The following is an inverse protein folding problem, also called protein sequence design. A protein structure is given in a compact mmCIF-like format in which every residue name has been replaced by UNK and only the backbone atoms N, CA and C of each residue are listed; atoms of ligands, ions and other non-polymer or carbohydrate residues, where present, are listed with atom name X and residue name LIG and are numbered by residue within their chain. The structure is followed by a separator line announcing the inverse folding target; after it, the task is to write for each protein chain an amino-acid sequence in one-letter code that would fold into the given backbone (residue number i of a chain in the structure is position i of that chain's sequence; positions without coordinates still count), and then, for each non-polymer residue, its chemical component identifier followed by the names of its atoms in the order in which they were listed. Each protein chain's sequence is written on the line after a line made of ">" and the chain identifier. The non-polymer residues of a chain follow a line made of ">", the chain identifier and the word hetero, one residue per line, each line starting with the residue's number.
data_IF_394079408990
#
_entry.id   IF_394079408990
#
_cell.length_a   1.000
_cell.length_b   1.000
_cell.length_c   1.000
_cell.angle_alpha   90.00
_cell.angle_beta   90.00
_cell.angle_gamma   90.00
#
_symmetry.space_group_name_H-M   'P 1'
#
loop_
_entity.id
_entity.type
_entity.pdbx_description
1 polymer ?
#
# COMPACT_ATOMS: atom_id res chain seq x y z
N UNK A 1 8.67 -4.44 -27.03
CA UNK A 1 9.76 -3.52 -27.39
C UNK A 1 10.55 -3.50 -25.75
N UNK A 2 10.32 -3.37 -24.80
CA UNK A 2 11.19 -3.04 -23.09
C UNK A 2 11.50 -4.67 -23.46
N UNK A 3 10.77 -5.91 -23.60
CA UNK A 3 11.53 -7.40 -23.10
C UNK A 3 12.62 -7.73 -24.19
N UNK A 4 12.37 -7.52 -25.77
CA UNK A 4 13.56 -6.92 -26.20
C UNK A 4 14.43 -6.83 -26.27
N UNK A 5 14.34 -5.20 -25.77
CA UNK A 5 15.79 -4.48 -24.84
C UNK A 5 16.33 -4.93 -23.90
N UNK A 6 15.45 -5.52 -22.77
CA UNK A 6 16.28 -6.08 -21.61
C UNK A 6 17.09 -7.90 -22.09
N UNK A 7 16.99 -8.41 -23.05
CA UNK A 7 17.11 -9.56 -23.58
C UNK A 7 18.42 -8.80 -24.53
N UNK A 8 18.57 -8.07 -25.04
CA UNK A 8 19.57 -7.32 -25.91
C UNK A 8 20.59 -6.89 -24.69
N UNK A 9 20.35 -5.97 -23.76
CA UNK A 9 20.97 -5.65 -22.93
C UNK A 9 21.51 -7.17 -22.01
N UNK A 10 21.16 -8.16 -21.81
CA UNK A 10 21.73 -9.38 -21.05
C UNK A 10 22.66 -10.05 -21.71
N UNK A 11 22.15 -10.17 -23.18
CA UNK A 11 23.41 -10.44 -24.18
C UNK A 11 24.52 -9.78 -24.55
N UNK A 12 24.53 -8.93 -24.73
CA UNK A 12 25.88 -7.82 -24.32
C UNK A 12 26.16 -7.74 -22.94
N UNK A 13 25.88 -8.56 -21.87
CA UNK A 13 26.19 -7.95 -20.40
C UNK A 13 26.03 -7.30 -19.75
N UNK A 14 25.36 -6.23 -20.40
CA UNK A 14 25.21 -4.96 -19.37
C UNK A 14 24.45 -5.07 -18.15
N UNK A 15 23.12 -6.40 -18.10
CA UNK A 15 22.94 -6.73 -16.66
C UNK A 15 23.29 -7.98 -15.72
N UNK A 16 23.90 -7.14 -14.52
CA UNK A 16 24.73 -7.80 -13.55
C UNK A 16 24.15 -9.09 -12.79
N UNK A 17 22.93 -8.98 -12.83
CA UNK A 17 21.60 -10.00 -12.25
C UNK A 17 22.40 -10.55 -10.74
N UNK A 18 23.22 -10.10 -10.14
CA UNK A 18 23.86 -9.69 -8.48
C UNK A 18 22.83 -9.13 -7.80
N UNK A 19 22.70 -8.34 -7.83
CA UNK A 19 22.23 -6.67 -7.04
C UNK A 19 21.02 -6.34 -7.76
N UNK A 20 20.33 -5.91 -7.32
CA UNK A 20 18.83 -5.23 -7.78
C UNK A 20 17.90 -4.78 -6.87
N UNK A 21 17.71 -3.44 -7.50
CA UNK A 21 16.30 -2.89 -6.34
C UNK A 21 15.29 -2.20 -7.26
N UNK A 22 14.44 -2.20 -6.20
CA UNK A 22 12.68 -2.25 -6.33
C UNK A 22 12.24 -0.85 -6.01
N UNK A 23 11.77 -0.09 -7.10
CA UNK A 23 10.63 1.15 -6.16
C UNK A 23 9.63 1.08 -7.06
N UNK A 24 8.89 2.13 -6.64
CA UNK A 24 7.52 2.37 -7.34
C UNK A 24 7.42 4.06 -7.98
N UNK A 25 6.66 4.26 -8.71
CA UNK A 25 6.45 5.88 -9.20
C UNK A 25 4.95 5.91 -9.52
N UNK A 26 4.40 7.09 -9.07
CA UNK A 26 3.26 7.11 -9.16
C UNK A 26 3.25 8.18 -10.77
N UNK A 27 2.32 7.70 -12.05
CA UNK A 27 1.87 8.47 -12.97
C UNK A 27 0.75 8.66 -12.83
N UNK A 28 0.27 10.18 -13.38
CA UNK A 28 -0.90 11.09 -13.28
C UNK A 28 -1.89 10.24 -14.57
N UNK A 29 -2.76 9.94 -13.83
CA UNK A 29 -3.89 9.25 -15.53
C UNK A 29 -4.41 10.50 -16.12
N UNK A 30 -5.05 9.59 -17.04
CA UNK A 30 -5.88 10.89 -17.86
C UNK A 30 -7.11 10.98 -17.40
N UNK A 31 -7.34 11.38 -16.03
CA UNK A 31 -8.44 11.51 -15.27
C UNK A 31 -8.15 12.63 -14.13
N UNK A 32 -9.77 13.21 -13.83
CA UNK A 32 -9.81 14.10 -12.50
C UNK A 32 -10.45 13.65 -11.69
N UNK A 33 -9.93 14.03 -10.03
CA UNK A 33 -10.91 13.54 -9.09
C UNK A 33 -11.78 13.68 -8.61
N UNK A 34 -13.09 14.77 -9.89
CA UNK A 34 -14.24 14.71 -9.83
C UNK A 34 -14.55 13.29 -10.37
N UNK A 35 -14.25 12.62 -11.12
CA UNK A 35 -14.55 11.72 -11.64
C UNK A 35 -13.88 10.20 -10.55
N UNK A 36 -13.55 10.29 -10.13
CA UNK A 36 -12.89 9.49 -9.00
C UNK A 36 -14.14 9.41 -7.70
N UNK A 37 -14.53 7.84 -7.72
CA UNK A 37 -15.52 8.00 -6.44
C UNK A 37 -15.52 6.93 -5.36
N UNK A 38 -15.32 7.39 -4.20
CA UNK A 38 -15.53 6.33 -3.27
C UNK A 38 -16.95 6.16 -2.72
N UNK A 39 -17.34 5.44 -1.59
CA UNK A 39 -18.39 5.12 -0.97
C UNK A 39 -18.69 6.56 -0.09
N UNK A 40 -17.96 6.89 0.40
CA UNK A 40 -17.85 8.45 1.05
C UNK A 40 -18.57 9.76 0.47
N UNK A 41 -18.08 9.52 -0.92
CA UNK A 41 -18.20 10.88 -1.88
C UNK A 41 -19.72 10.46 -2.13
N UNK A 42 -20.19 9.47 -3.00
CA UNK A 42 -21.52 8.71 -2.96
C UNK A 42 -22.18 9.12 -2.02
N UNK A 43 -22.28 8.38 -1.03
CA UNK A 43 -23.10 9.13 0.27
C UNK A 43 -23.44 10.66 0.48
N UNK A 44 -22.55 11.52 0.20
CA UNK A 44 -22.33 12.86 0.41
C UNK A 44 -23.55 13.17 -1.20
N UNK A 45 -23.18 13.17 -2.00
CA UNK A 45 -23.31 13.28 -3.78
C UNK A 45 -24.96 12.78 -3.11
N UNK A 46 -25.07 11.61 -2.86
CA UNK A 46 -26.53 11.40 -2.88
C UNK A 46 -27.74 12.33 -1.56
N UNK A 47 -27.27 12.33 -0.63
CA UNK A 47 -27.74 13.34 0.35
C UNK A 47 -28.61 14.78 -0.17
N UNK A 48 -26.69 15.43 -0.67
CA UNK A 48 -27.56 16.61 -1.77
C UNK A 48 -28.29 16.55 -2.37
N UNK A 49 -28.44 15.93 -2.96
CA UNK A 49 -29.33 15.49 -3.85
C UNK A 49 -30.89 15.03 -3.67
N UNK A 50 -31.41 14.42 -2.40
CA UNK A 50 -32.46 13.87 -1.40
C UNK A 50 -32.65 15.23 -1.21
N UNK A 51 -32.31 16.05 -0.46
CA UNK A 51 -32.24 17.17 0.12
C UNK A 51 -32.62 18.30 -1.02
N UNK A 52 -32.55 18.20 -1.95
CA UNK A 52 -32.71 19.08 -3.27
C UNK A 52 -34.18 18.43 -3.73
N UNK A 53 -34.29 17.34 -4.05
CA UNK A 53 -35.71 16.91 -3.98
C UNK A 53 -36.35 17.44 -3.57
N UNK A 54 -36.43 17.36 -2.25
CA UNK A 54 -37.62 17.55 -0.91
C UNK A 54 -37.35 19.14 -0.77
N UNK A 55 -36.52 19.80 -1.61
CA UNK A 55 -36.71 21.86 -1.53
C UNK A 55 -37.42 21.86 -2.62
N UNK A 56 -37.34 20.88 -3.96
CA UNK A 56 -38.18 21.17 -5.20
C UNK A 56 -39.50 20.56 -4.78
N UNK A 57 -39.84 19.62 -3.91
CA UNK A 57 -41.10 19.10 -3.79
C UNK A 57 -42.08 19.70 -3.07
N UNK A 58 -41.15 20.76 -1.93
CA UNK A 58 -42.19 22.17 -1.26
C UNK A 58 -42.26 23.29 -2.07
N UNK A 59 -41.32 23.26 -3.30
CA UNK A 59 -41.53 24.45 -4.24
C UNK A 59 -42.95 24.05 -4.86
N UNK A 60 -42.82 22.81 -5.65
CA UNK A 60 -43.97 22.49 -6.36
C UNK A 60 -44.88 22.27 -5.66
N UNK A 61 -45.55 22.50 -4.25
CA UNK A 61 -46.53 22.19 -3.81
C UNK A 61 -47.60 23.61 -3.38
N UNK A 62 -46.64 24.99 -4.00
CA UNK A 62 -47.14 26.29 -4.62
C UNK A 62 -46.85 27.09 -5.45
N UNK A 63 -46.46 26.18 -6.74
CA UNK A 63 -45.97 26.37 -8.19
C UNK A 63 -47.25 26.21 -8.80
N UNK A 64 -47.70 27.13 -9.32
CA UNK A 64 -48.18 27.48 -10.99
C UNK A 64 -47.90 27.40 -12.06
N UNK A 65 -48.52 26.73 -13.58
CA UNK A 65 -48.17 26.85 -14.64
C UNK A 65 -46.68 26.96 -15.24
N UNK A 66 -46.11 27.55 -16.08
CA UNK A 66 -44.74 27.50 -16.58
C UNK A 66 -43.58 26.82 -15.32
N UNK A 67 -43.84 27.97 -13.94
CA UNK A 67 -42.81 27.31 -12.86
C UNK A 67 -42.72 26.14 -12.57
N UNK A 68 -44.20 25.48 -12.46
CA UNK A 68 -44.66 24.08 -12.63
C UNK A 68 -43.19 23.07 -13.09
N UNK A 69 -43.50 23.22 -14.28
CA UNK A 69 -43.20 22.54 -15.29
C UNK A 69 -41.56 22.38 -15.12
N UNK A 70 -40.96 23.78 -14.99
CA UNK A 70 -39.41 23.89 -14.44
C UNK A 70 -38.84 23.08 -13.35
N UNK A 71 -39.84 23.09 -12.30
CA UNK A 71 -39.64 22.06 -11.18
C UNK A 71 -39.54 20.97 -11.39
N UNK A 72 -40.65 20.30 -11.99
CA UNK A 72 -40.96 19.10 -12.30
C UNK A 72 -39.79 18.23 -13.12
N UNK A 73 -39.07 19.65 -14.29
CA UNK A 73 -37.54 18.87 -15.06
C UNK A 73 -36.19 19.15 -14.09
N UNK A 74 -36.34 19.82 -12.94
CA UNK A 74 -35.59 19.82 -12.16
C UNK A 74 -34.85 18.73 -11.17
N UNK A 75 -36.28 17.83 -10.67
CA UNK A 75 -36.71 17.02 -9.89
C UNK A 75 -36.28 15.86 -11.04
N UNK A 76 -36.51 15.84 -11.96
CA UNK A 76 -35.95 15.00 -12.95
C UNK A 76 -34.52 14.95 -13.19
N UNK A 77 -34.28 15.53 -13.87
CA UNK A 77 -32.54 15.66 -13.60
C UNK A 77 -31.82 15.13 -12.24
N UNK A 78 -32.53 15.69 -11.31
CA UNK A 78 -31.43 14.96 -9.84
C UNK A 78 -32.34 13.94 -9.34
N UNK A 79 -33.01 13.27 -10.18
CA UNK A 79 -34.00 11.80 -9.69
C UNK A 79 -32.73 11.15 -11.11
N UNK A 80 -32.44 11.22 -11.91
CA UNK A 80 -31.36 10.63 -13.19
C UNK A 80 -29.77 10.79 -12.72
N UNK A 81 -29.57 11.73 -11.69
CA UNK A 81 -27.88 12.25 -11.46
C UNK A 81 -27.78 10.94 -10.14
N UNK A 82 -29.09 10.67 -9.00
CA UNK A 82 -29.39 9.84 -7.95
C UNK A 82 -29.02 8.02 -8.82
N UNK A 83 -29.59 7.78 -9.70
CA UNK A 83 -29.79 6.82 -10.31
C UNK A 83 -27.95 6.40 -10.47
N UNK A 84 -27.64 7.42 -11.55
CA UNK A 84 -26.00 7.39 -12.05
C UNK A 84 -25.11 7.23 -10.63
N UNK A 85 -25.36 7.59 -9.26
CA UNK A 85 -24.72 7.43 -8.23
C UNK A 85 -24.76 5.94 -7.84
N UNK A 86 -26.27 5.75 -7.99
CA UNK A 86 -26.39 4.20 -7.59
C UNK A 86 -25.80 3.46 -7.94
N UNK A 87 -25.96 3.46 -9.61
CA UNK A 87 -24.68 2.69 -10.66
C UNK A 87 -23.49 2.62 -10.06
N UNK A 88 -23.15 3.35 -10.11
CA UNK A 88 -21.49 3.53 -9.58
C UNK A 88 -21.22 3.14 -8.07
N UNK A 89 -22.02 2.90 -6.85
CA UNK A 89 -22.06 2.45 -5.96
C UNK A 89 -22.28 0.89 -6.28
N UNK A 90 -23.34 0.48 -7.29
CA UNK A 90 -23.21 -0.99 -7.14
C UNK A 90 -21.92 -1.52 -8.11
N UNK A 91 -21.49 -1.16 -8.65
CA UNK A 91 -20.05 -1.46 -9.03
C UNK A 91 -18.99 -1.38 -8.32
N UNK A 92 -18.99 -0.65 -7.32
CA UNK A 92 -17.92 -0.52 -6.15
C UNK A 92 -18.36 -1.83 -5.32
N UNK A 93 -19.13 -2.12 -4.82
CA UNK A 93 -20.55 -3.30 -4.65
C UNK A 93 -19.16 -4.79 -5.16
N UNK A 94 -19.87 -4.79 -6.72
CA UNK A 94 -19.95 -5.67 -7.16
C UNK A 94 -18.18 -5.92 -7.59
N UNK A 95 -17.46 -4.89 -7.72
CA UNK A 95 -15.99 -5.10 -7.90
C UNK A 95 -15.44 -5.72 -6.81
N UNK A 96 -15.75 -4.90 -5.66
CA UNK A 96 -15.25 -5.37 -3.87
C UNK A 96 -13.87 -4.17 -4.06
N UNK A 97 -14.25 -3.00 -4.87
CA UNK A 97 -12.78 -1.92 -4.94
C UNK A 97 -13.06 -0.99 -3.77
N UNK A 98 -12.31 -0.18 -3.53
CA UNK A 98 -12.71 1.13 -2.36
C UNK A 98 -13.25 2.09 -3.23
N UNK A 99 -12.81 2.34 -4.53
CA UNK A 99 -13.03 3.16 -5.42
C UNK A 99 -13.06 3.04 -7.13
N UNK A 100 -14.04 3.66 -7.55
CA UNK A 100 -14.38 3.83 -9.23
C UNK A 100 -14.07 5.02 -9.93
N UNK A 101 -13.53 4.87 -11.18
CA UNK A 101 -13.55 6.41 -11.93
C UNK A 101 -14.23 5.73 -12.95
N UNK A 102 -15.22 6.55 -13.37
CA UNK A 102 -15.98 6.94 -14.65
C UNK A 102 -15.21 7.29 -15.92
N UNK A 103 -13.80 8.03 -15.63
CA UNK A 103 -13.31 8.25 -17.09
C UNK A 103 -11.85 7.19 -17.46
N UNK A 104 -11.39 6.68 -16.81
CA UNK A 104 -10.44 5.23 -16.57
C UNK A 104 -11.01 4.45 -15.26
N UNK A 105 -11.62 3.54 -15.20
CA UNK A 105 -11.87 2.65 -14.37
C UNK A 105 -10.75 1.71 -13.69
N UNK A 106 -9.80 1.65 -14.13
CA UNK A 106 -9.11 0.85 -13.13
C UNK A 106 -8.03 1.92 -12.51
N UNK A 107 -7.91 3.59 -12.85
CA UNK A 107 -7.19 4.70 -12.26
C UNK A 107 -7.51 4.78 -10.75
N UNK A 108 -6.81 5.26 -10.09
CA UNK A 108 -7.17 5.42 -8.43
C UNK A 108 -6.46 6.94 -7.92
N UNK A 109 -7.20 7.33 -6.99
CA UNK A 109 -6.85 8.17 -6.20
C UNK A 109 -5.70 7.79 -5.19
N UNK A 110 -4.29 8.44 -5.28
CA UNK A 110 -3.33 8.19 -4.38
C UNK A 110 -2.53 8.93 -4.02
N UNK A 111 -1.59 9.22 -3.09
CA UNK A 111 -0.86 10.30 -2.31
C UNK A 111 0.57 9.80 -3.52
N UNK A 112 0.94 10.94 -4.00
CA UNK A 112 2.22 10.98 -4.93
C UNK A 112 2.81 11.97 -4.73
N UNK A 113 3.57 13.08 -4.75
CA UNK A 113 4.81 13.76 -4.42
C UNK A 113 4.05 14.86 -3.11
N UNK A 114 4.91 15.32 -2.71
CA UNK A 114 4.61 16.13 -1.73
C UNK A 114 3.09 16.03 -0.99
N UNK A 115 2.92 14.92 -0.45
CA UNK A 115 1.43 14.78 -0.31
C UNK A 115 -0.07 15.14 -0.77
N UNK A 116 0.20 15.27 -2.18
CA UNK A 116 -0.57 15.55 -2.93
C UNK A 116 -1.48 14.39 -3.33
N UNK A 117 -2.87 14.49 -3.06
CA UNK A 117 -3.44 13.47 -4.11
C UNK A 117 -3.93 13.57 -5.47
N UNK A 118 -3.54 12.45 -5.82
CA UNK A 118 -4.15 12.83 -7.78
C UNK A 118 -4.67 11.64 -8.14
N UNK A 119 -4.95 11.01 -9.32
CA UNK A 119 -5.30 9.96 -9.96
C UNK A 119 -4.74 9.76 -10.60
N UNK A 120 -4.11 8.75 -10.23
CA UNK A 120 -2.60 7.83 -11.11
C UNK A 120 -2.87 6.56 -11.15
N UNK A 121 -1.85 5.66 -11.63
CA UNK A 121 -1.53 4.36 -11.55
C UNK A 121 -0.29 4.28 -11.01
N UNK A 122 0.21 3.06 -10.16
CA UNK A 122 1.64 3.02 -9.38
C UNK A 122 2.34 2.07 -10.31
N UNK A 123 3.57 2.53 -10.95
CA UNK A 123 4.56 1.47 -11.33
C UNK A 123 5.54 1.47 -10.90
N UNK A 124 5.54 -0.17 -10.32
CA UNK A 124 6.45 -0.73 -9.76
C UNK A 124 7.47 -1.20 -11.13
N UNK A 125 8.89 -0.82 -10.62
CA UNK A 125 9.97 -1.38 -11.36
C UNK A 125 10.94 -2.03 -10.59
N UNK A 126 11.83 -2.81 -11.34
CA UNK A 126 12.96 -3.18 -11.01
C UNK A 126 14.29 -3.26 -11.81
N UNK A 127 15.42 -2.55 -11.51
CA UNK A 127 16.79 -2.17 -11.64
C UNK A 127 17.95 -2.94 -11.23
N UNK A 128 18.54 -3.24 -12.34
CA UNK A 128 19.74 -3.75 -12.23
C UNK A 128 20.88 -2.70 -11.55
N UNK A 129 21.26 -3.17 -10.52
CA UNK A 129 22.79 -2.10 -10.16
C UNK A 129 23.76 -1.72 -11.29
N UNK A 130 24.08 -2.68 -11.86
CA UNK A 130 25.17 -2.60 -12.67
C UNK A 130 25.26 -1.37 -13.43
N UNK A 131 24.44 -1.25 -14.20
CA UNK A 131 24.41 0.44 -15.24
C UNK A 131 22.77 0.65 -14.81
N UNK A 132 22.29 0.58 -13.68
CA UNK A 132 21.21 1.02 -13.45
C UNK A 132 20.04 0.86 -14.23
N UNK A 133 19.95 -0.10 -14.89
CA UNK A 133 18.98 -0.84 -16.26
C UNK A 133 17.81 -1.43 -15.68
N UNK A 134 16.69 -1.04 -15.87
CA UNK A 134 15.06 -1.18 -15.67
C UNK A 134 15.72 -2.28 -16.41
N UNK A 135 14.79 -3.80 -15.62
CA UNK A 135 14.84 -5.03 -16.28
C UNK A 135 13.23 -5.44 -16.42
N UNK A 136 12.94 -4.84 -15.47
CA UNK A 136 11.25 -5.17 -15.02
C UNK A 136 10.26 -3.79 -14.84
N UNK A 137 8.98 -4.32 -15.14
CA UNK A 137 7.80 -2.67 -14.78
C UNK A 137 6.81 -3.60 -14.35
N UNK A 138 5.83 -3.02 -13.81
CA UNK A 138 4.82 -3.43 -14.13
C UNK A 138 3.14 -2.19 -13.30
N UNK A 139 2.64 -1.84 -14.16
CA UNK A 139 1.56 -1.12 -13.51
C UNK A 139 0.34 -1.60 -13.07
N UNK A 140 0.47 -0.78 -11.83
CA UNK A 140 -0.60 -1.41 -10.70
C UNK A 140 -1.70 -0.05 -10.53
N UNK A 141 -2.29 -0.06 -9.61
CA UNK A 141 -3.42 1.08 -8.80
C UNK A 141 -3.64 0.39 -7.29
N UNK A 142 -2.55 -0.14 -7.33
CA UNK A 142 -2.67 -0.55 -5.76
C UNK A 142 -1.26 0.36 -5.08
N UNK A 143 -0.89 0.18 -4.09
CA UNK A 143 0.29 0.73 -3.19
C UNK A 143 1.36 -0.36 -3.15
N UNK A 144 2.00 -0.29 -2.86
CA UNK A 144 3.72 -0.83 -2.52
C UNK A 144 3.65 -2.05 -1.69
N UNK A 145 2.19 -2.18 -0.22
CA UNK A 145 2.78 -2.61 0.43
C UNK A 145 2.83 -4.60 -0.22
N UNK A 146 2.35 -4.33 -1.43
CA UNK A 146 1.90 -6.56 -1.89
C UNK A 146 2.55 -6.56 -3.13
N UNK A 147 3.49 -5.29 -3.51
CA UNK A 147 4.06 -5.46 -4.64
C UNK A 147 5.27 -6.46 -4.78
N UNK A 148 6.40 -6.54 -3.78
CA UNK A 148 8.01 -6.64 -4.06
C UNK A 148 7.44 -8.10 -4.42
N UNK A 149 6.79 -9.19 -3.43
CA UNK A 149 6.91 -10.58 -4.16
C UNK A 149 6.45 -11.08 -5.16
N UNK A 150 5.67 -10.17 -5.99
CA UNK A 150 5.14 -10.69 -7.68
C UNK A 150 6.59 -10.17 -8.53
N UNK A 151 6.97 -8.55 -7.91
CA UNK A 151 8.31 -8.30 -8.57
C UNK A 151 9.23 -9.21 -8.25
N UNK A 152 9.47 -9.81 -7.31
CA UNK A 152 10.45 -10.58 -7.30
C UNK A 152 10.50 -12.04 -8.14
N UNK A 153 9.36 -12.41 -8.04
CA UNK A 153 9.03 -14.04 -8.79
C UNK A 153 9.42 -13.89 -10.42
N UNK A 154 9.31 -12.30 -10.74
CA UNK A 154 9.30 -11.82 -12.05
C UNK A 154 10.34 -11.73 -12.50
N UNK A 155 11.51 -10.94 -11.64
CA UNK A 155 12.97 -10.66 -11.66
C UNK A 155 13.72 -12.37 -11.99
N UNK A 156 13.03 -13.26 -10.88
CA UNK A 156 13.87 -14.65 -10.77
C UNK A 156 13.50 -15.09 -11.46
N UNK A 157 12.15 -15.51 -12.78
CA UNK A 157 12.25 -15.46 -14.54
C UNK A 157 12.86 -15.16 -15.25
N UNK A 158 12.92 -13.55 -15.18
CA UNK A 158 13.74 -12.88 -16.06
C UNK A 158 15.47 -13.14 -16.05
N UNK A 159 15.97 -12.98 -14.90
CA UNK A 159 17.18 -13.18 -14.40
C UNK A 159 17.66 -14.58 -14.56
N UNK A 160 17.11 -15.90 -14.69
CA UNK A 160 16.73 -17.06 -14.49
C UNK A 160 17.80 -17.65 -13.22
N UNK A 161 17.75 -16.93 -12.38
CA UNK A 161 18.54 -17.67 -11.08
C UNK A 161 17.34 -16.66 -10.15
N UNK A 162 17.86 -17.69 -8.40
CA UNK A 162 17.23 -17.00 -7.39
C UNK A 162 18.69 -16.10 -6.49
N UNK A 163 19.76 -16.31 -6.77
CA UNK A 163 20.68 -15.83 -6.42
C UNK A 163 21.10 -14.58 -6.72
N UNK A 164 20.39 -13.68 -6.12
CA UNK A 164 20.47 -12.07 -6.03
C UNK A 164 20.20 -11.56 -4.74
N UNK A 165 20.74 -10.75 -4.34
CA UNK A 165 20.10 -9.54 -3.38
C UNK A 165 18.95 -8.49 -4.30
N UNK A 166 17.61 -8.36 -3.55
CA UNK A 166 16.93 -7.28 -3.98
C UNK A 166 16.48 -6.19 -2.76
N UNK A 167 16.96 -5.08 -2.97
CA UNK A 167 16.73 -3.92 -2.48
C UNK A 167 15.20 -3.09 -2.32
N UNK A 168 15.02 -2.39 -1.64
CA UNK A 168 13.43 -1.72 -1.52
C UNK A 168 13.31 -1.06 -0.25
N UNK A 169 12.15 -0.04 -0.48
CA UNK A 169 12.27 0.90 0.63
C UNK A 169 10.99 0.03 1.59
N UNK A 170 11.05 1.15 3.18
CA UNK A 170 9.84 0.73 3.89
C UNK A 170 8.84 0.90 3.43
N UNK A 171 8.59 1.22 2.60
CA UNK A 171 6.87 1.08 1.80
C UNK A 171 6.40 -0.78 1.64
N UNK A 172 7.46 -1.27 0.98
CA UNK A 172 7.16 -3.04 0.84
C UNK A 172 7.66 -3.35 2.10
N UNK A 173 7.74 -3.44 3.28
CA UNK A 173 8.00 -3.53 4.58
C UNK A 173 6.47 -4.25 5.36
N UNK A 174 6.45 -5.28 4.66
CA UNK A 174 5.09 -6.45 4.75
C UNK A 174 5.71 -7.81 4.98
N UNK A 175 5.19 -8.43 6.53
CA UNK A 175 5.70 -9.17 6.32
C UNK A 175 5.03 -10.73 5.86
N UNK A 176 3.61 -10.81 5.13
CA UNK A 176 3.23 -11.75 3.40
C UNK A 176 4.49 -11.22 2.66
N UNK A 177 4.55 -10.52 2.26
CA UNK A 177 5.61 -10.09 0.88
C UNK A 177 7.37 -10.71 1.60
N UNK A 178 7.76 -10.80 2.93
CA UNK A 178 8.99 -11.06 3.28
C UNK A 178 8.72 -12.92 3.60
N UNK A 179 7.60 -13.07 3.79
CA UNK A 179 7.50 -14.66 3.44
C UNK A 179 7.63 -15.12 2.15
N UNK A 180 7.08 -14.37 1.45
CA UNK A 180 7.34 -14.45 -0.45
C UNK A 180 8.49 -14.66 -1.01
N UNK A 181 9.63 -13.71 -0.45
CA UNK A 181 10.91 -13.63 -0.69
C UNK A 181 11.80 -14.69 -0.06
N UNK A 182 11.21 -15.09 1.32
CA UNK A 182 11.64 -16.40 1.79
C UNK A 182 11.66 -17.13 1.03
N UNK A 183 10.31 -17.69 1.00
CA UNK A 183 9.81 -19.10 -0.28
C UNK A 183 10.54 -19.10 -1.31
N UNK A 184 10.74 -18.27 -2.00
CA UNK A 184 11.45 -18.27 -3.52
C UNK A 184 12.86 -17.88 -3.32
N UNK A 185 13.71 -17.93 -1.79
CA UNK A 185 14.93 -18.30 -1.60
C UNK A 185 15.79 -17.35 -1.84
N UNK A 186 15.17 -15.93 -1.83
CA UNK A 186 16.05 -14.38 -2.58
C UNK A 186 16.18 -13.49 -1.09
N UNK A 187 17.24 -13.19 -0.89
CA UNK A 187 17.86 -11.95 -0.45
C UNK A 187 17.24 -10.77 -0.39
N UNK A 188 16.23 -10.80 -0.13
CA UNK A 188 15.50 -9.25 0.33
C UNK A 188 16.02 -8.36 1.13
N UNK A 189 16.53 -7.02 1.06
CA UNK A 189 16.64 -5.78 2.47
C UNK A 189 15.70 -4.95 1.97
N UNK A 190 14.75 -4.65 2.61
CA UNK A 190 13.38 -4.03 3.71
C UNK A 190 13.67 -3.16 4.23
N UNK A 191 14.16 -1.67 3.82
CA UNK A 191 14.02 -0.93 5.05
C UNK A 191 12.41 -0.64 6.35
N UNK A 192 13.42 -0.93 7.50
CA UNK A 192 12.49 -1.06 8.86
C UNK A 192 11.68 0.10 8.82
N UNK A 193 10.45 0.48 8.29
CA UNK A 193 9.33 2.03 9.11
C UNK A 193 9.57 1.84 10.53
N UNK A 194 9.64 3.26 10.90
CA UNK A 194 9.57 3.32 12.27
C UNK A 194 8.61 2.79 12.79
N UNK A 195 8.43 2.54 14.12
CA UNK A 195 7.62 1.91 14.76
C UNK A 195 6.91 3.30 15.81
N UNK A 196 6.14 3.81 15.05
CA UNK A 196 5.17 4.62 16.03
C UNK A 196 4.95 4.27 17.75
N UNK A 197 5.42 4.86 18.62
CA UNK A 197 5.25 4.68 19.56
C UNK A 197 3.70 4.63 20.55
N UNK A 198 3.07 3.55 20.79
CA UNK A 198 1.76 3.62 21.69
C UNK A 198 2.25 3.71 23.26
N UNK A 199 3.35 3.93 23.35
CA UNK A 199 3.66 3.80 25.14
C UNK A 199 3.72 5.28 25.13
N UNK A 200 3.22 6.17 26.33
CA UNK A 200 3.73 6.87 27.12
C UNK A 200 4.82 7.49 26.77
N UNK A 201 5.79 6.76 27.57
CA UNK A 201 7.38 6.65 28.03
C UNK A 201 7.98 6.11 26.22
N UNK A 202 8.69 6.46 25.62
CA UNK A 202 9.78 5.97 24.60
C UNK A 202 10.39 4.48 24.93
N UNK A 203 10.91 5.03 26.37
CA UNK A 203 11.12 3.22 26.78
C UNK A 203 11.15 1.88 26.51
N UNK A 204 9.50 2.35 26.87
CA UNK A 204 8.51 1.27 26.72
C UNK A 204 7.91 0.60 25.49
N UNK A 205 8.46 0.92 24.32
CA UNK A 205 8.00 0.84 23.01
C UNK A 205 8.42 -0.43 22.48
N UNK A 206 7.58 -1.11 21.69
CA UNK A 206 7.83 -2.80 21.37
C UNK A 206 9.33 -3.13 21.22
N UNK A 207 9.87 -2.42 20.55
CA UNK A 207 11.28 -2.11 19.57
C UNK A 207 12.16 -2.64 21.22
N UNK A 208 11.60 -2.31 22.80
CA UNK A 208 12.50 -2.77 23.60
C UNK A 208 12.69 -3.80 24.22
N UNK A 209 11.27 -4.27 23.81
CA UNK A 209 11.11 -5.67 24.09
C UNK A 209 11.81 -6.78 23.61
N UNK A 210 12.34 -7.80 24.31
CA UNK A 210 13.54 -8.69 24.15
C UNK A 210 12.55 -10.20 23.47
N UNK A 211 12.10 -10.41 22.45
CA UNK A 211 12.14 -11.92 22.00
C UNK A 211 13.02 -13.01 22.33
N UNK A 212 12.81 -14.36 22.86
CA UNK A 212 13.11 -14.97 22.83
C UNK A 212 12.99 -16.32 21.96
N UNK A 213 13.19 -16.68 21.23
CA UNK A 213 12.63 -17.88 20.09
C UNK A 213 12.59 -19.20 20.71
N UNK A 214 13.61 -19.35 21.36
CA UNK A 214 13.49 -20.74 22.06
C UNK A 214 12.44 -21.01 23.50
N UNK A 215 11.85 -19.99 23.93
CA UNK A 215 10.94 -19.81 25.00
C UNK A 215 9.75 -19.77 24.77
N UNK A 216 9.63 -18.84 23.40
CA UNK A 216 8.39 -18.42 22.97
C UNK A 216 7.74 -17.32 23.95
N UNK A 217 8.72 -16.61 24.41
CA UNK A 217 8.48 -15.20 25.23
C UNK A 217 8.91 -13.92 25.18
N UNK A 218 8.69 -12.81 25.72
CA UNK A 218 9.15 -11.88 25.65
C UNK A 218 9.28 -11.35 26.83
N UNK A 219 10.46 -10.74 26.79
CA UNK A 219 10.95 -9.93 28.11
C UNK A 219 10.61 -8.12 28.21
N UNK A 220 9.62 -7.64 29.17
CA UNK A 220 10.07 -6.33 28.81
C UNK A 220 11.21 -5.37 29.54
N UNK A 221 11.45 -4.35 29.50
CA UNK A 221 12.42 -3.83 30.01
C UNK A 221 12.44 -3.47 31.47
N UNK A 222 11.32 -3.79 32.27
CA UNK A 222 11.55 -4.02 33.85
C UNK A 222 11.86 -5.27 34.29
N UNK A 223 12.13 -6.37 33.26
CA UNK A 223 12.74 -7.80 33.01
C UNK A 223 11.37 -8.72 33.29
N UNK A 224 10.35 -8.49 33.53
CA UNK A 224 9.31 -9.65 33.42
C UNK A 224 8.99 -10.37 32.27
N UNK A 225 8.81 -11.14 32.79
CA UNK A 225 8.28 -12.24 31.00
C UNK A 225 7.06 -12.73 30.82
N UNK A 226 6.72 -11.92 29.24
CA UNK A 226 5.23 -11.91 28.67
C UNK A 226 5.25 -13.20 28.12
N UNK A 227 4.31 -13.91 28.38
CA UNK A 227 4.38 -15.23 28.04
C UNK A 227 2.82 -15.46 26.93
N UNK A 228 2.90 -16.36 25.89
CA UNK A 228 1.31 -16.76 25.34
C UNK A 228 0.77 -18.05 25.91
N UNK A 229 -0.53 -18.12 25.39
CA UNK A 229 -1.20 -19.25 25.70
C UNK A 229 -0.85 -20.31 24.27
N UNK A 230 -0.26 -19.84 23.39
CA UNK A 230 0.37 -20.60 22.44
C UNK A 230 -0.85 -20.27 20.83
N UNK A 231 -2.31 -19.94 21.47
CA UNK A 231 -3.58 -19.67 20.83
C UNK A 231 -3.17 -18.28 19.46
N UNK A 232 -3.59 -18.68 18.59
CA UNK A 232 -3.84 -17.68 17.20
C UNK A 232 -5.04 -17.26 16.75
N UNK A 233 -4.91 -15.63 16.87
CA UNK A 233 -6.13 -14.92 16.71
C UNK A 233 -5.91 -14.41 15.82
N UNK A 234 -7.12 -14.32 15.01
CA UNK A 234 -7.15 -13.37 13.56
C UNK A 234 -7.81 -11.80 14.09
N UNK A 235 -6.68 -11.17 13.40
CA UNK A 235 -6.18 -9.48 13.74
C UNK A 235 -7.18 -9.23 12.41
N UNK A 236 -8.90 -8.20 13.01
CA UNK A 236 -9.72 -7.55 11.97
C UNK A 236 -8.51 -6.37 11.65
N UNK A 237 -8.19 -6.27 10.53
CA UNK A 237 -7.40 -4.76 9.90
C UNK A 237 -8.72 -4.15 9.23
N UNK A 238 -9.81 -4.22 9.28
CA UNK A 238 -10.88 -3.58 8.33
C UNK A 238 -11.21 -4.01 7.50
N UNK A 239 -12.60 -3.62 6.67
CA UNK A 239 -13.04 -4.55 5.31
C UNK A 239 -12.14 -4.87 4.28
N UNK A 240 -10.69 -4.06 3.82
CA UNK A 240 -10.01 -4.11 2.79
C UNK A 240 -8.82 -4.76 3.10
N UNK A 241 -8.58 -5.16 4.59
CA UNK A 241 -7.15 -5.66 4.21
C UNK A 241 -7.04 -7.03 4.70
N UNK A 242 -6.18 -7.90 4.48
CA UNK A 242 -6.24 -9.40 4.78
C UNK A 242 -6.12 -9.33 6.35
N UNK A 243 -6.88 -10.34 6.99
CA UNK A 243 -6.69 -10.46 8.68
C UNK A 243 -5.27 -11.34 8.66
N UNK A 244 -4.68 -10.88 9.52
CA UNK A 244 -3.15 -11.76 9.99
C UNK A 244 -3.67 -12.66 11.20
N UNK A 245 -2.97 -13.12 11.69
CA UNK A 245 -2.77 -14.37 12.50
C UNK A 245 -2.26 -13.56 13.47
N UNK A 246 -2.37 -13.41 14.95
CA UNK A 246 -1.25 -13.07 15.46
C UNK A 246 -1.33 -13.94 16.67
N UNK A 247 -0.34 -14.21 17.84
CA UNK A 247 -0.05 -14.73 19.07
C UNK A 247 -0.47 -13.56 20.16
N UNK A 248 -1.01 -13.66 21.29
CA UNK A 248 -0.80 -12.79 22.17
C UNK A 248 0.35 -12.69 23.89
N UNK A 249 1.00 -12.38 23.84
CA UNK A 249 1.86 -12.26 25.27
C UNK A 249 1.47 -11.58 26.17
N UNK A 250 1.50 -11.84 27.51
CA UNK A 250 1.12 -10.90 28.62
C UNK A 250 1.47 -11.64 29.59
N UNK A 251 1.53 -10.75 30.74
CA UNK A 251 2.00 -11.47 32.29
C UNK A 251 1.05 -10.48 33.28
N UNK A 252 0.95 -11.27 34.06
CA UNK A 252 -0.14 -11.29 35.80
C UNK A 252 1.04 -9.75 36.31
N UNK A 253 2.44 -10.14 36.14
CA UNK A 253 3.40 -9.23 36.87
C UNK A 253 2.88 -7.56 36.35
N UNK A 254 2.10 -7.20 35.26
CA UNK A 254 1.64 -5.82 34.89
C UNK A 254 1.00 -5.56 36.03
N UNK A 255 -0.28 -6.19 36.55
CA UNK A 255 -0.96 -5.54 37.33
C UNK A 255 -0.23 -4.65 38.78
N UNK A 256 0.47 -5.47 39.25
CA UNK A 256 1.20 -4.22 40.39
C UNK A 256 2.85 -3.56 39.76
N UNK A 257 2.92 -3.33 38.12
CA UNK A 257 4.06 -2.54 38.13
C UNK A 257 3.98 -1.61 38.44
N UNK A 258 4.81 -0.51 39.00
CA UNK A 258 4.72 0.53 39.41
C UNK A 258 5.10 1.59 37.78
N UNK A 259 5.28 1.05 36.77
CA UNK A 259 5.44 1.81 35.71
C UNK A 259 4.50 1.46 34.69
N UNK A 260 3.67 0.74 34.99
CA UNK A 260 2.42 0.52 34.18
C UNK A 260 1.55 1.73 33.49
N UNK A 261 1.39 3.32 33.80
CA UNK A 261 1.08 3.97 33.49
C UNK A 261 1.88 4.66 32.43
N UNK A 262 3.18 4.40 32.15
CA UNK A 262 4.51 4.66 31.59
C UNK A 262 4.57 3.60 30.12
N UNK A 263 3.95 2.68 30.36
CA UNK A 263 4.36 1.67 29.73
C UNK A 263 2.99 1.77 28.27
N UNK A 264 1.66 1.71 29.40
CA UNK A 264 0.78 1.49 28.34
C UNK A 264 -0.46 2.34 29.12
N UNK A 265 -1.20 3.22 27.78
CA UNK A 265 -2.30 4.24 27.77
C UNK A 265 -3.74 3.07 28.70
N UNK A 266 -3.65 2.29 27.95
CA UNK A 266 -4.89 1.12 28.81
C UNK A 266 -4.18 -0.05 29.57
N UNK A 267 -3.05 0.39 30.46
CA UNK A 267 -2.77 -0.75 31.42
C UNK A 267 -3.74 -0.94 32.68
N UNK A 268 -4.54 -0.21 33.00
CA UNK A 268 -5.74 -0.45 34.22
C UNK A 268 -6.23 -1.11 33.71
N UNK A 269 -6.96 -1.69 32.66
CA UNK A 269 -7.96 -2.35 32.65
C UNK A 269 -7.32 -3.96 32.08
N UNK A 270 -5.57 -3.81 30.83
CA UNK A 270 -5.74 -5.39 30.79
C UNK A 270 -4.32 -5.07 30.64
N UNK A 271 -3.26 -4.54 31.40
CA UNK A 271 -2.00 -4.66 31.56
C UNK A 271 -1.11 -4.32 29.58
N UNK A 272 -0.05 -4.58 29.89
CA UNK A 272 0.32 -4.84 28.67
C UNK A 272 0.29 -5.89 27.74
N UNK A 273 -0.44 -5.93 26.76
CA UNK A 273 -0.37 -7.11 25.60
C UNK A 273 0.21 -6.46 24.33
N UNK A 274 1.71 -7.53 23.62
CA UNK A 274 1.95 -7.42 22.89
C UNK A 274 1.50 -8.56 21.57
N UNK A 275 1.51 -8.27 20.31
CA UNK A 275 0.83 -8.90 19.05
C UNK A 275 2.03 -9.97 18.83
N UNK A 276 2.55 -10.65 17.92
CA UNK A 276 3.39 -11.27 17.37
C UNK A 276 2.78 -12.04 15.90
N UNK A 277 2.97 -11.42 14.92
CA UNK A 277 2.14 -11.80 14.13
C UNK A 277 2.87 -13.23 13.41
N UNK A 278 1.89 -14.32 12.61
CA UNK A 278 2.86 -15.35 11.97
C UNK A 278 3.56 -15.14 10.99
N UNK A 279 4.42 -14.12 10.59
CA UNK A 279 5.15 -13.52 10.06
C UNK A 279 6.00 -12.64 10.34
N UNK A 280 5.96 -12.66 12.04
CA UNK A 280 7.23 -11.87 12.50
C UNK A 280 8.65 -12.70 12.07
N UNK A 281 9.03 -13.62 12.40
CA UNK A 281 9.86 -14.21 12.35
C UNK A 281 10.80 -13.77 10.79
N UNK A 282 9.87 -13.46 10.12
CA UNK A 282 10.98 -12.58 8.62
C UNK A 282 11.06 -11.56 8.34
N UNK A 283 10.14 -11.11 9.43
CA UNK A 283 10.50 -9.59 9.95
C UNK A 283 11.97 -8.93 10.57
N UNK A 284 11.57 -9.66 12.12
CA UNK A 284 13.35 -10.05 12.64
C UNK A 284 14.50 -10.50 11.42
N UNK A 285 14.51 -11.34 10.36
CA UNK A 285 15.00 -12.09 9.84
C UNK A 285 15.84 -10.61 9.27
N UNK A 286 15.08 -10.20 8.59
CA UNK A 286 15.09 -8.82 7.55
C UNK A 286 15.79 -7.95 8.34
N UNK A 287 15.47 -7.13 9.76
CA UNK A 287 16.04 -6.61 10.52
C UNK A 287 17.58 -7.02 10.46
N UNK A 288 17.82 -8.14 11.14
CA UNK A 288 19.37 -9.39 11.01
C UNK A 288 19.98 -8.37 9.78
N UNK A 289 19.07 -8.84 8.78
CA UNK A 289 20.01 -8.91 7.44
C UNK A 289 20.09 -7.37 6.81
N UNK A 290 19.32 -6.27 6.84
CA UNK A 290 19.39 -4.91 6.65
C UNK A 290 20.92 -4.33 7.71
N UNK A 291 20.56 -4.47 8.94
CA UNK A 291 21.95 -4.10 9.81
C UNK A 291 23.26 -4.82 9.59
N UNK A 292 23.21 -6.21 8.87
CA UNK A 292 24.49 -6.49 8.55
C UNK A 292 24.94 -5.84 7.09
N UNK A 293 23.83 -5.54 6.08
CA UNK A 293 24.03 -5.05 5.47
C UNK A 293 24.21 -3.78 5.08
N UNK A 294 23.93 -2.61 5.77
CA UNK A 294 24.30 -1.43 5.67
C UNK A 294 24.78 -0.75 4.34
N UNK A 295 25.64 -1.06 3.89
CA UNK A 295 26.62 -0.50 3.36
C UNK A 295 25.63 -0.97 1.86
N UNK A 296 25.55 -2.26 1.56
CA UNK A 296 24.70 -2.64 0.24
C UNK A 296 23.40 -2.31 0.18
N UNK A 297 23.03 -1.71 1.34
CA UNK A 297 21.41 -0.98 1.18
C UNK A 297 21.29 0.80 1.01
N UNK A 298 22.37 1.07 1.51
CA UNK A 298 22.87 2.40 1.37
C UNK A 298 22.72 2.36 -0.67
N UNK A 299 23.16 1.57 -1.36
CA UNK A 299 23.66 1.86 -2.99
C UNK A 299 21.81 1.93 -3.42
N UNK A 300 20.94 1.51 -2.70
CA UNK A 300 19.39 1.42 -3.25
C UNK A 300 18.75 3.02 -3.99
N UNK A 301 19.11 3.49 -3.33
CA UNK A 301 18.57 4.62 -3.81
C UNK A 301 19.34 5.56 -5.27
N UNK A 302 20.51 5.10 -5.43
CA UNK A 302 21.28 6.19 -6.24
C UNK A 302 20.86 4.75 -7.46
N UNK A 303 20.60 3.13 -7.25
CA UNK A 303 20.18 2.04 -8.40
C UNK A 303 19.13 3.18 -8.95
N UNK A 304 17.98 3.01 -7.89
CA UNK A 304 16.67 3.73 -8.64
C UNK A 304 16.30 5.01 -8.84
N UNK A 305 16.72 5.99 -8.03
CA UNK A 305 16.84 6.96 -8.67
C UNK A 305 17.19 8.06 -9.82
N UNK A 306 18.38 6.93 -10.28
CA UNK A 306 19.14 7.30 -11.66
C UNK A 306 17.78 6.88 -13.02
N UNK A 307 17.11 5.78 -13.74
CA UNK A 307 16.01 5.57 -14.54
C UNK A 307 15.07 6.44 -13.81
N UNK A 308 14.95 6.88 -12.99
CA UNK A 308 13.74 7.75 -12.56
C UNK A 308 13.58 9.29 -12.53
N UNK A 309 15.06 9.55 -12.51
CA UNK A 309 15.47 11.15 -13.13
C UNK A 309 15.08 11.33 -14.45
N UNK A 310 15.88 10.89 -15.43
CA UNK A 310 15.96 10.43 -16.61
C UNK A 310 14.26 10.60 -17.32
N UNK A 311 13.56 9.81 -16.75
CA UNK A 311 12.15 9.62 -17.80
C UNK A 311 11.41 10.76 -16.84
N UNK A 312 11.23 11.31 -15.90
CA UNK A 312 10.38 12.02 -15.73
C UNK A 312 11.10 13.29 -15.78
N UNK A 313 12.46 13.78 -15.03
CA UNK A 313 12.97 15.16 -15.41
C UNK A 313 13.41 15.18 -16.63
N UNK A 314 14.42 14.27 -17.40
CA UNK A 314 14.78 14.67 -18.98
C UNK A 314 13.29 14.22 -20.23
N UNK A 315 12.82 13.59 -19.69
CA UNK A 315 11.92 12.75 -21.15
C UNK A 315 10.75 13.64 -20.75
N UNK A 316 10.39 14.37 -19.19
CA UNK A 316 8.83 14.34 -18.96
C UNK A 316 8.32 13.45 -19.10
N UNK A 317 8.57 12.68 -18.65
CA UNK A 317 7.35 11.11 -18.74
C UNK A 317 6.56 11.21 -17.06
N UNK A 318 5.82 12.25 -16.86
CA UNK A 318 5.09 12.10 -15.54
C UNK A 318 3.93 11.54 -15.59
N UNK A 319 3.46 11.27 -16.50
CA UNK A 319 1.25 10.87 -16.60
C UNK A 319 1.42 9.72 -18.06
N UNK A 320 0.71 9.13 -17.90
CA UNK A 320 0.12 8.20 -18.88
C UNK A 320 -0.67 9.26 -19.90
N UNK A 321 -0.46 8.93 -20.87
CA UNK A 321 -1.14 9.22 -22.02
C UNK A 321 -1.86 8.66 -22.55
N UNK A 322 -2.37 7.61 -22.32
CA UNK A 322 -3.65 6.33 -22.56
C UNK A 322 -4.84 7.22 -21.67
N UNK A 323 -6.08 6.69 -22.21
CA UNK A 323 -7.11 6.18 -21.23
C UNK A 323 -7.43 4.19 -21.41
N UNK A 324 -8.58 4.19 -20.66
CA UNK A 324 -8.52 2.90 -20.31
C UNK A 324 -7.99 1.84 -19.89
N UNK A 325 -7.53 1.97 -18.79
CA UNK A 325 -6.87 0.97 -18.04
C UNK A 325 -5.47 0.85 -17.61
N UNK A 326 -5.20 -0.07 -16.70
CA UNK A 326 -3.29 -1.10 -16.81
C UNK A 326 -2.85 -1.20 -18.11
N UNK A 327 -3.40 -2.02 -18.38
CA UNK A 327 -3.10 -2.65 -20.23
C UNK A 327 -2.40 -1.54 -20.80
N UNK A 328 -3.21 -0.56 -21.82
CA UNK A 328 -3.06 0.43 -22.04
C UNK A 328 -2.05 1.27 -21.28
N UNK A 329 -1.65 2.28 -19.66
CA UNK A 329 -0.69 2.08 -19.30
C UNK A 329 -0.10 1.92 -19.41
N UNK A 330 0.13 0.22 -19.47
CA UNK A 330 1.60 -0.41 -19.27
C UNK A 330 2.07 -0.45 -20.72
N UNK A 331 1.44 -0.16 -21.70
CA UNK A 331 1.89 0.23 -22.98
C UNK A 331 2.76 1.57 -22.94
N UNK A 332 2.11 2.23 -22.44
CA UNK A 332 2.75 4.01 -22.61
C UNK A 332 4.24 3.92 -21.50
N UNK A 333 4.30 3.00 -20.29
CA UNK A 333 5.31 2.40 -20.03
C UNK A 333 6.48 2.10 -20.31
N UNK A 334 6.15 1.14 -21.22
CA UNK A 334 6.71 0.32 -21.73
C UNK A 334 7.70 0.34 -23.12
N UNK A 335 7.13 1.90 -23.63
CA UNK A 335 7.79 2.42 -24.86
C UNK A 335 8.88 3.22 -24.69
#
# INVERSE_FOLDING_TARGET
>A
VFRATVKIAKHFSLIGGALIAGDSTKLRAQNSKKNNYNQDKIDRHVAYIDHKIEEYNNLLATADGDKKVEIEKAISKQTQRKELYKAIEQQIQETGQAQVSTSDPESRQMITRNNITEVAYNVQTTVDAKHCLPIDYKVTNNNDSKAMGEMLRRAKTILRTNEFTALYDKGYHTGSEMKIAHDLDITALVAIPDVASNAPDPQYNIANFLYDEQTNTYTCPEGNILSTNGSWYAKNRGKYRANVLVQQYKTSACKSCPKGNLCSKSFQKNGRVLERSEFAKYLDNNKINVESNKELYKKRQSIVEHPYGTIKRQWGFSYILTKKGKARASSDVGL
#
